data_IF_001302163705
#
_entry.id   IF_001302163705
#
_cell.length_a   1.000
_cell.length_b   1.000
_cell.length_c   1.000
_cell.angle_alpha   90.00
_cell.angle_beta   90.00
_cell.angle_gamma   90.00
#
_symmetry.space_group_name_H-M   'P 1'
#
loop_
_entity.id
_entity.type
_entity.pdbx_description
1 polymer ?
#
# COMPACT_ATOMS: atom_id res chain seq x y z
N UNK A 1 10.29 6.87 6.20
CA UNK A 1 11.45 5.47 6.08
C UNK A 1 11.04 5.22 4.51
N UNK A 2 10.03 4.42 4.36
CA UNK A 2 10.18 3.42 2.94
C UNK A 2 11.48 4.05 1.68
N UNK A 3 10.97 5.48 1.78
CA UNK A 3 11.57 5.45 0.24
C UNK A 3 12.75 5.63 0.25
N UNK A 4 13.39 5.78 1.66
CA UNK A 4 14.95 6.25 1.72
C UNK A 4 15.71 4.86 1.85
N UNK A 5 15.19 3.64 2.40
CA UNK A 5 15.44 2.32 2.88
C UNK A 5 15.57 1.95 1.24
N UNK A 6 14.46 2.28 0.33
CA UNK A 6 14.78 2.16 -1.53
C UNK A 6 15.89 2.39 -1.62
N UNK A 7 16.16 3.56 -1.48
CA UNK A 7 17.49 4.38 -2.11
C UNK A 7 18.24 3.87 -1.69
N UNK A 8 18.75 3.01 -0.88
CA UNK A 8 20.10 3.18 -0.59
C UNK A 8 19.93 1.25 -0.43
N UNK A 9 19.00 0.83 -0.06
CA UNK A 9 19.48 -0.92 -0.33
C UNK A 9 19.07 -1.72 -1.46
N UNK A 10 18.74 -0.69 -2.28
CA UNK A 10 17.69 -1.51 -3.96
C UNK A 10 18.68 -0.57 -5.26
N UNK A 11 18.87 -1.11 -6.08
CA UNK A 11 19.60 -0.74 -7.59
C UNK A 11 18.58 0.54 -7.77
N UNK A 12 19.05 1.49 -8.69
CA UNK A 12 18.26 2.75 -9.07
C UNK A 12 17.37 2.78 -9.99
N UNK A 13 17.13 1.71 -10.62
CA UNK A 13 15.83 1.12 -11.00
C UNK A 13 14.73 0.97 -10.35
N UNK A 14 14.98 0.08 -9.74
CA UNK A 14 14.37 0.10 -8.28
C UNK A 14 13.14 0.95 -7.61
N UNK A 15 14.27 2.07 -7.46
CA UNK A 15 14.08 3.31 -6.86
C UNK A 15 13.32 4.15 -7.91
N UNK A 16 13.63 3.94 -9.34
CA UNK A 16 12.79 5.19 -10.24
C UNK A 16 11.92 4.51 -10.51
N UNK A 17 11.44 2.90 -10.32
CA UNK A 17 10.13 2.43 -10.56
C UNK A 17 9.24 2.77 -9.37
N UNK A 18 9.88 2.70 -8.18
CA UNK A 18 9.20 3.13 -6.76
C UNK A 18 8.53 4.13 -6.92
N UNK A 19 9.39 5.31 -7.58
CA UNK A 19 8.92 6.93 -7.63
C UNK A 19 7.47 6.86 -8.70
N UNK A 20 7.79 6.13 -9.65
CA UNK A 20 7.05 6.54 -10.38
C UNK A 20 5.53 5.65 -10.56
N UNK A 21 5.62 4.18 -9.54
CA UNK A 21 4.30 3.73 -9.06
C UNK A 21 3.69 3.41 -8.10
N UNK A 22 4.84 3.60 -7.20
CA UNK A 22 5.11 3.51 -5.99
C UNK A 22 3.70 3.63 -4.95
N UNK A 23 3.66 5.35 -5.10
CA UNK A 23 2.23 5.58 -4.46
C UNK A 23 0.64 4.99 -4.77
N UNK A 24 0.99 4.61 -6.65
CA UNK A 24 -0.14 3.89 -6.60
C UNK A 24 -0.38 2.47 -6.38
N UNK A 25 0.74 1.46 -6.53
CA UNK A 25 0.90 0.57 -5.59
C UNK A 25 0.51 0.40 -4.20
N UNK A 26 1.30 1.31 -3.55
CA UNK A 26 0.30 1.89 -1.71
C UNK A 26 -0.89 1.99 -1.71
N UNK A 27 -1.42 2.98 -2.48
CA UNK A 27 -3.01 3.07 -2.59
C UNK A 27 -4.19 1.82 -2.79
N UNK A 28 -3.53 1.04 -3.55
CA UNK A 28 -4.42 -0.09 -4.09
C UNK A 28 -3.91 -1.52 -2.87
N UNK A 29 -2.94 -1.34 -2.41
CA UNK A 29 -2.52 -1.86 -1.17
C UNK A 29 -3.57 -1.49 -0.07
N UNK A 30 -4.00 -0.23 0.44
CA UNK A 30 -4.54 0.26 1.14
C UNK A 30 -5.60 0.11 1.08
N UNK A 31 -6.17 -0.21 -0.10
CA UNK A 31 -7.77 -0.34 -0.01
C UNK A 31 -7.89 -2.04 0.04
N UNK A 32 -7.63 -2.28 -0.95
CA UNK A 32 -7.83 -3.67 0.00
C UNK A 32 -7.26 -3.92 1.35
N UNK A 33 -6.83 -3.47 2.09
CA UNK A 33 -6.34 -3.77 3.55
C UNK A 33 -7.35 -3.22 4.15
N UNK A 34 -8.30 -2.33 3.52
CA UNK A 34 -9.16 -1.51 4.31
C UNK A 34 -10.42 -2.45 3.81
N UNK A 35 -10.56 -2.95 3.22
CA UNK A 35 -11.72 -3.81 2.56
C UNK A 35 -11.95 -5.11 3.58
N UNK A 36 -10.72 -5.73 3.37
CA UNK A 36 -10.68 -6.95 4.28
C UNK A 36 -10.92 -6.56 5.94
N UNK A 37 -10.07 -5.06 6.16
CA UNK A 37 -10.59 -4.73 7.65
C UNK A 37 -12.04 -4.45 8.23
N UNK A 38 -12.80 -3.69 7.15
CA UNK A 38 -14.09 -3.36 7.16
C UNK A 38 -15.06 -4.67 7.53
N UNK A 39 -14.57 -5.77 6.15
CA UNK A 39 -15.68 -6.34 6.11
C UNK A 39 -15.95 -7.56 7.42
N UNK A 40 -14.78 -7.51 8.31
CA UNK A 40 -14.67 -7.93 9.79
C UNK A 40 -15.33 -6.95 10.79
N UNK A 41 -15.88 -6.24 10.32
CA UNK A 41 -15.75 -4.64 11.95
C UNK A 41 -17.05 -4.40 11.33
N UNK A 42 -17.73 -4.47 10.08
CA UNK A 42 -19.11 -4.21 9.86
C UNK A 42 -19.81 -4.95 10.15
N UNK A 43 -20.69 -4.56 11.44
CA UNK A 43 -21.80 -5.43 11.59
C UNK A 43 -23.15 -5.05 10.99
N UNK A 44 -23.26 -6.02 10.83
CA UNK A 44 -25.07 -6.12 9.94
C UNK A 44 -25.90 -5.46 11.22
N UNK A 45 -26.83 -4.43 11.12
CA UNK A 45 -27.80 -4.09 11.82
C UNK A 45 -28.80 -5.06 11.80
N UNK A 46 -29.17 -6.12 12.74
CA UNK A 46 -30.26 -6.39 13.10
C UNK A 46 -31.58 -5.90 12.97
N UNK A 47 -31.75 -6.37 11.88
CA UNK A 47 -33.55 -5.90 11.46
C UNK A 47 -34.55 -6.84 12.52
#
# INVERSE_FOLDING_TARGET
ALNLYIAFEFSEETWVNFKLFGSTALLVAFVIAQGIWLSRHMEHPAE
#
